data_IF_460641695921
#
_entry.id   IF_460641695921
#
_cell.length_a   1.000
_cell.length_b   1.000
_cell.length_c   1.000
_cell.angle_alpha   90.00
_cell.angle_beta   90.00
_cell.angle_gamma   90.00
#
_symmetry.space_group_name_H-M   'P 1'
#
loop_
_entity.id
_entity.type
_entity.pdbx_description
1 polymer ?
#
# COMPACT_ATOMS: atom_id res chain seq x y z
N UNK A 1 -8.87 15.16 -5.32
CA UNK A 1 -8.62 14.25 -4.29
C UNK A 1 -7.08 13.19 -4.07
N UNK A 2 -7.20 13.31 -3.17
CA UNK A 2 -5.63 12.64 -2.33
C UNK A 2 -5.67 10.78 -2.46
N UNK A 3 -4.37 10.56 -3.01
CA UNK A 3 -4.40 8.85 -3.00
C UNK A 3 -3.11 9.15 -2.38
N UNK A 4 -3.29 7.84 -1.56
CA UNK A 4 -1.80 7.18 -0.86
C UNK A 4 -1.94 6.27 -1.32
N UNK A 5 -0.69 5.66 -1.42
CA UNK A 5 -0.48 4.24 -1.92
C UNK A 5 0.29 3.40 -1.15
N UNK A 6 0.18 2.30 -0.18
CA UNK A 6 0.82 1.46 -0.05
C UNK A 6 0.74 0.20 0.02
N UNK A 7 1.93 -0.65 1.02
CA UNK A 7 1.86 -2.48 0.17
C UNK A 7 2.90 -2.84 -0.51
N UNK A 8 3.22 -1.88 -1.17
CA UNK A 8 4.90 -2.39 -2.08
C UNK A 8 6.23 -1.82 -1.31
N UNK A 9 6.96 -2.14 -1.88
CA UNK A 9 8.35 -2.16 -1.82
C UNK A 9 8.39 -0.11 -1.68
N UNK A 10 8.22 0.17 -3.33
CA UNK A 10 8.08 1.72 -3.79
C UNK A 10 8.28 1.20 -5.13
N UNK A 11 8.54 2.14 -6.42
CA UNK A 11 8.65 2.65 -7.51
C UNK A 11 9.68 3.91 -7.39
N UNK A 12 10.52 4.04 -8.23
CA UNK A 12 10.76 3.20 -9.40
C UNK A 12 11.93 1.97 -9.45
N UNK A 13 12.47 1.47 -10.40
CA UNK A 13 13.59 0.24 -10.79
C UNK A 13 13.35 -0.19 -9.20
N UNK A 14 12.20 -0.92 -8.60
CA UNK A 14 12.44 -2.15 -7.52
C UNK A 14 11.69 -3.33 -8.70
N UNK A 15 12.75 -4.21 -8.32
CA UNK A 15 11.76 -5.59 -8.85
C UNK A 15 10.62 -6.23 -8.12
N UNK A 16 10.11 -6.55 -8.84
CA UNK A 16 8.67 -7.38 -8.03
C UNK A 16 7.06 -6.52 -8.90
N UNK A 17 6.45 -7.99 -9.04
CA UNK A 17 4.90 -7.65 -10.11
C UNK A 17 3.98 -6.58 -9.18
N UNK A 18 4.31 -6.79 -8.00
CA UNK A 18 3.76 -5.25 -7.11
C UNK A 18 4.11 -4.15 -7.94
N UNK A 19 5.67 -3.78 -7.47
CA UNK A 19 6.35 -2.84 -7.89
C UNK A 19 5.76 -2.22 -9.22
N UNK A 20 6.49 -3.35 -10.59
CA UNK A 20 5.75 -2.70 -11.87
C UNK A 20 4.53 -2.58 -11.96
N UNK A 21 3.00 -3.42 -11.60
CA UNK A 21 2.12 -2.91 -11.27
C UNK A 21 1.97 -1.04 -10.88
N UNK A 22 2.82 -1.02 -9.65
CA UNK A 22 2.55 0.16 -9.41
C UNK A 22 3.12 1.51 -10.15
N UNK A 23 4.11 0.67 -10.46
CA UNK A 23 5.04 1.83 -11.71
C UNK A 23 4.16 2.24 -12.81
N UNK A 24 3.64 0.87 -13.58
CA UNK A 24 2.82 1.56 -14.37
C UNK A 24 1.23 2.93 -14.57
N UNK A 25 0.93 2.31 -13.30
CA UNK A 25 -0.63 2.45 -13.34
C UNK A 25 -1.01 4.07 -12.29
N UNK A 26 0.09 4.00 -11.26
CA UNK A 26 -0.21 5.40 -10.68
C UNK A 26 0.34 6.76 -11.13
N UNK A 27 1.90 6.66 -12.00
CA UNK A 27 1.75 7.70 -13.08
C UNK A 27 0.58 7.82 -14.28
N UNK A 28 -0.37 7.24 -14.52
CA UNK A 28 -1.36 7.12 -15.48
C UNK A 28 -2.18 7.87 -14.65
N UNK A 29 -2.74 7.47 -13.30
CA UNK A 29 -3.22 7.87 -12.25
C UNK A 29 -3.46 9.66 -12.19
N UNK A 30 -1.85 10.25 -11.76
CA UNK A 30 -1.94 10.91 -11.59
C UNK A 30 -1.99 11.98 -12.85
N UNK A 31 -1.93 11.67 -13.71
CA UNK A 31 -1.79 12.72 -15.12
C UNK A 31 -3.11 12.84 -15.65
N UNK A 32 -4.22 12.07 -14.43
CA UNK A 32 -5.98 12.84 -14.81
C UNK A 32 -6.16 13.47 -13.64
N UNK A 33 -5.28 14.13 -12.72
CA UNK A 33 -5.34 15.00 -12.39
C UNK A 33 -5.67 15.06 -10.68
N UNK A 34 -5.28 13.62 -10.29
CA UNK A 34 -5.32 13.24 -8.87
C UNK A 34 -3.98 13.08 -8.44
N UNK A 35 -3.95 13.71 -7.03
CA UNK A 35 -2.87 13.87 -6.32
C UNK A 35 -2.34 12.28 -5.55
N UNK A 36 -1.36 11.82 -5.92
CA UNK A 36 -0.90 10.63 -5.91
C UNK A 36 0.16 10.99 -4.99
N UNK A 37 0.46 9.98 -3.75
CA UNK A 37 1.97 9.87 -2.60
C UNK A 37 1.76 8.51 -3.01
N UNK A 38 2.84 7.90 -3.46
CA UNK A 38 3.29 6.42 -3.09
C UNK A 38 4.28 6.69 -1.87
N UNK A 39 3.99 6.09 -0.66
CA UNK A 39 4.75 5.07 0.24
C UNK A 39 5.72 4.85 0.38
N UNK A 40 6.93 5.04 0.32
CA UNK A 40 8.25 3.69 -0.09
C UNK A 40 8.89 3.06 1.39
N UNK A 41 9.53 1.85 1.10
CA UNK A 41 10.40 1.21 2.17
C UNK A 41 11.56 1.83 1.64
N UNK A 42 12.01 2.59 2.56
CA UNK A 42 13.47 2.97 2.75
C UNK A 42 14.69 1.83 2.31
N UNK A 43 14.44 1.32 3.30
CA UNK A 43 15.50 0.09 2.96
C UNK A 43 15.56 -0.94 1.52
N UNK A 44 14.13 -0.61 0.44
CA UNK A 44 14.81 -0.85 -0.81
C UNK A 44 15.06 0.10 -1.74
N UNK A 45 15.02 1.62 -1.35
CA UNK A 45 15.27 2.26 -2.34
C UNK A 45 17.10 3.19 -2.18
N UNK A 46 16.97 3.04 -3.57
CA UNK A 46 18.63 3.75 -4.21
C UNK A 46 18.68 4.74 -4.27
N UNK A 47 17.68 5.57 -4.44
CA UNK A 47 17.52 7.06 -5.08
C UNK A 47 16.91 8.08 -3.82
N UNK A 48 17.36 9.08 -4.10
CA UNK A 48 16.83 10.09 -3.99
C UNK A 48 15.78 11.03 -4.15
N UNK A 49 14.96 10.24 -5.04
CA UNK A 49 13.67 10.72 -5.89
C UNK A 49 12.57 11.30 -4.73
N UNK A 50 12.18 11.98 -5.20
CA UNK A 50 10.71 13.24 -4.33
C UNK A 50 9.74 13.02 -5.02
N UNK A 51 10.03 12.26 -6.53
CA UNK A 51 9.04 12.25 -7.35
C UNK A 51 9.13 11.64 -8.48
N UNK A 52 8.37 10.81 -8.98
CA UNK A 52 8.04 9.92 -10.40
C UNK A 52 7.05 9.84 -11.37
N UNK A 53 7.18 10.68 -12.36
CA UNK A 53 6.21 10.92 -13.05
C UNK A 53 4.61 11.40 -12.91
N UNK A 54 4.91 12.59 -12.20
CA UNK A 54 3.81 13.39 -11.27
C UNK A 54 3.06 12.20 -10.09
N UNK A 55 3.96 11.12 -9.63
CA UNK A 55 3.83 10.56 -8.33
C UNK A 55 4.51 10.91 -7.53
N UNK A 56 4.30 11.63 -6.15
CA UNK A 56 4.49 12.10 -5.13
C UNK A 56 5.57 10.72 -4.25
N UNK A 57 7.11 10.64 -3.64
CA UNK A 57 7.35 9.81 -3.42
C UNK A 57 7.73 10.25 -1.72
N UNK A 58 7.53 9.24 -0.66
CA UNK A 58 7.94 9.44 0.27
C UNK A 58 8.45 8.05 1.13
N UNK A 59 9.89 8.02 1.52
CA UNK A 59 10.79 7.02 2.22
C UNK A 59 10.07 6.98 3.60
N UNK A 60 9.57 5.94 4.29
CA UNK A 60 9.55 5.69 5.36
C UNK A 60 10.81 4.45 5.61
N UNK A 61 11.26 4.74 7.15
CA UNK A 61 11.94 3.67 7.56
C UNK A 61 11.35 2.66 8.43
N UNK A 62 11.83 1.07 8.30
CA UNK A 62 10.58 -0.20 8.81
C UNK A 62 11.98 -1.14 9.21
N UNK A 63 11.69 -1.38 10.76
CA UNK A 63 12.98 -2.29 10.83
C UNK A 63 12.43 -3.74 10.02
N UNK A 64 14.23 -4.47 10.01
CA UNK A 64 14.09 -5.37 8.79
C UNK A 64 14.08 -6.67 9.01
N UNK A 65 12.84 -6.72 10.10
CA UNK A 65 11.95 -7.93 9.77
C UNK A 65 11.21 -8.56 9.28
N UNK A 66 11.41 -10.04 8.44
CA UNK A 66 10.75 -9.97 7.01
C UNK A 66 9.48 -10.35 7.57
N UNK A 67 9.14 -10.83 9.05
CA UNK A 67 7.38 -11.44 8.98
C UNK A 67 6.76 -10.04 9.11
N UNK A 68 7.46 -8.91 9.33
CA UNK A 68 6.19 -7.62 10.00
C UNK A 68 6.68 -6.70 9.31
N UNK A 69 7.99 -6.48 8.45
CA UNK A 69 7.96 -5.41 8.22
C UNK A 69 6.98 -4.50 7.28
N UNK A 70 6.43 -5.37 6.35
CA UNK A 70 4.80 -5.02 5.66
C UNK A 70 4.04 -4.31 6.66
N UNK A 71 3.67 -5.24 7.62
CA UNK A 71 2.39 -4.50 8.56
C UNK A 71 2.97 -3.34 9.24
N UNK A 72 4.47 -3.01 9.82
CA UNK A 72 4.88 -1.87 10.35
C UNK A 72 4.51 -0.73 9.29
N UNK A 73 5.62 -1.31 8.24
CA UNK A 73 5.32 -0.43 6.99
C UNK A 73 4.20 0.51 7.00
N UNK A 74 3.14 -0.56 6.47
CA UNK A 74 1.60 -0.35 6.21
C UNK A 74 0.95 0.59 7.18
N UNK A 75 1.15 0.41 8.59
CA UNK A 75 0.47 1.16 9.77
C UNK A 75 1.03 2.81 9.94
N UNK A 76 2.65 3.01 9.71
CA UNK A 76 3.09 4.01 9.21
C UNK A 76 2.80 5.00 8.23
N UNK A 77 2.47 4.04 7.42
CA UNK A 77 2.20 5.23 5.90
C UNK A 77 0.40 5.22 6.36
N UNK A 78 -0.43 4.59 6.68
CA UNK A 78 -1.72 5.10 7.46
C UNK A 78 -1.57 6.21 7.91
N UNK A 79 -0.65 6.30 9.32
CA UNK A 79 -0.34 7.55 9.85
C UNK A 79 -0.02 8.80 9.15
N UNK A 80 0.65 8.36 7.95
CA UNK A 80 1.30 9.82 7.28
C UNK A 80 0.14 9.84 6.56
N UNK A 81 -0.65 8.92 5.82
CA UNK A 81 -1.78 9.63 5.46
C UNK A 81 -2.88 10.31 5.84
N UNK A 82 -2.80 10.20 7.33
CA UNK A 82 -3.84 10.90 8.23
C UNK A 82 -3.62 12.21 7.95
N UNK A 83 -1.91 12.29 8.05
CA UNK A 83 -1.62 13.85 8.50
C UNK A 83 -1.49 14.54 7.24
N UNK A 84 -1.32 13.99 6.14
CA UNK A 84 -1.14 14.69 4.69
C UNK A 84 -2.78 14.57 4.39
N UNK A 85 -3.52 14.63 5.12
CA UNK A 85 -5.41 14.49 4.59
C UNK A 85 -5.59 13.87 3.26
N UNK A 86 -5.03 12.36 3.39
CA UNK A 86 -5.34 11.93 2.10
C UNK A 86 -6.84 11.51 2.25
N UNK A 87 -7.83 11.29 1.07
CA UNK A 87 -9.26 11.07 1.01
C UNK A 87 -9.16 9.63 0.45
N UNK A 88 -8.01 8.91 0.14
CA UNK A 88 -8.40 7.76 -0.39
C UNK A 88 -6.84 6.84 0.13
N UNK A 89 -6.97 5.71 0.83
CA UNK A 89 -5.71 4.83 1.07
C UNK A 89 -5.49 3.19 0.25
N UNK A 90 -4.87 3.65 -1.04
CA UNK A 90 -4.93 2.32 -1.88
C UNK A 90 -3.98 1.41 -1.20
N UNK A 91 -4.01 0.49 -0.87
CA UNK A 91 -3.68 -0.70 -0.18
C UNK A 91 -3.22 -2.22 -1.14
N UNK A 92 -2.21 -2.49 -1.40
CA UNK A 92 -1.47 -3.33 -1.86
C UNK A 92 -1.23 -4.85 -1.04
N UNK A 93 -1.51 -5.63 -1.64
CA UNK A 93 -0.83 -6.95 -1.32
C UNK A 93 -2.20 -7.15 0.41
N UNK A 94 -2.16 -8.51 0.30
CA UNK A 94 -3.10 -9.07 1.26
C UNK A 94 -2.77 -8.75 3.30
N UNK A 95 -1.09 -8.61 3.17
CA UNK A 95 -1.24 -8.52 4.62
C UNK A 95 -0.91 -6.83 5.32
N UNK A 96 -0.61 -6.13 4.17
CA UNK A 96 -1.15 -4.57 4.24
C UNK A 96 -2.35 -4.71 4.31
N UNK A 97 -3.02 -5.48 3.88
CA UNK A 97 -4.96 -5.23 4.41
C UNK A 97 -5.34 -5.59 5.18
N UNK A 98 -4.61 -6.72 6.28
CA UNK A 98 -5.22 -6.56 7.61
C UNK A 98 -5.19 -5.33 8.12
N UNK A 99 -4.74 -4.39 7.84
CA UNK A 99 -4.73 -3.13 8.59
C UNK A 99 -5.83 -1.68 8.51
N UNK A 100 -6.77 -2.18 7.15
CA UNK A 100 -8.12 -1.49 6.13
C UNK A 100 -9.20 -1.01 7.50
N UNK A 101 -9.64 -1.84 8.18
CA UNK A 101 -10.29 -1.46 9.49
C UNK A 101 -9.66 0.04 10.36
N UNK A 102 -8.27 -0.53 10.77
CA UNK A 102 -7.53 0.83 10.98
C UNK A 102 -7.85 2.42 10.08
N UNK A 103 -7.84 2.52 9.23
CA UNK A 103 -7.64 3.43 8.15
C UNK A 103 -9.13 3.58 8.12
N UNK A 104 -10.27 2.56 7.80
CA UNK A 104 -11.14 3.46 7.69
C UNK A 104 -11.66 4.02 9.09
N UNK A 105 -11.40 3.77 10.38
CA UNK A 105 -11.38 4.25 11.41
C UNK A 105 -10.52 5.50 11.78
N UNK A 106 -9.90 5.96 10.87
CA UNK A 106 -9.39 7.38 10.71
C UNK A 106 -9.71 8.13 9.72
N UNK A 107 -11.36 7.95 9.09
CA UNK A 107 -12.18 8.52 8.02
C UNK A 107 -11.75 8.01 6.87
N UNK A 108 -10.74 7.54 6.48
CA UNK A 108 -10.00 7.44 4.90
C UNK A 108 -10.92 6.50 4.35
N UNK A 109 -11.36 6.38 2.95
CA UNK A 109 -11.59 5.44 2.36
C UNK A 109 -10.33 4.24 1.89
N UNK A 110 -10.51 3.11 1.50
CA UNK A 110 -9.33 2.69 1.33
C UNK A 110 -10.34 1.57 0.18
N UNK A 111 -9.18 1.61 -0.83
CA UNK A 111 -9.30 0.75 -1.75
C UNK A 111 -7.97 -0.42 -1.73
N UNK A 112 -8.28 -1.56 -2.51
CA UNK A 112 -7.69 -3.12 -1.89
C UNK A 112 -7.23 -3.56 -3.38
N UNK A 113 -6.00 -3.65 -3.86
CA UNK A 113 -5.41 -4.51 -4.92
C UNK A 113 -4.75 -5.46 -4.54
N UNK A 114 -5.87 -7.22 -4.90
CA UNK A 114 -5.30 -8.47 -4.92
C UNK A 114 -4.36 -8.67 -5.96
N UNK A 115 -2.89 -9.05 -5.67
CA UNK A 115 -1.89 -9.54 -6.44
C UNK A 115 -1.62 -11.15 -6.63
N UNK A 116 -2.72 -11.93 -6.31
CA UNK A 116 -2.85 -13.02 -6.49
C UNK A 116 -3.13 -14.01 -4.93
N UNK A 117 -2.78 -14.83 -4.99
CA UNK A 117 -3.42 -15.73 -3.55
C UNK A 117 -2.27 -15.76 -2.74
N UNK A 118 -2.09 -15.10 -2.07
CA UNK A 118 -0.94 -15.14 -0.87
C UNK A 118 -0.85 -15.64 0.07
N UNK A 119 -2.67 -15.35 0.32
CA UNK A 119 -3.24 -16.79 1.58
C UNK A 119 -2.85 -17.82 1.85
N UNK A 120 -2.72 -18.43 0.34
CA UNK A 120 -2.42 -19.97 0.23
C UNK A 120 -0.83 -20.16 0.51
N UNK A 121 -0.28 -19.61 0.62
CA UNK A 121 1.28 -19.62 1.04
C UNK A 121 1.25 -20.19 2.73
N UNK A 122 1.91 -21.29 3.16
CA UNK A 122 2.09 -21.87 4.27
C UNK A 122 2.69 -21.13 5.36
N UNK A 123 2.74 -19.48 5.19
CA UNK A 123 3.01 -18.40 6.21
C UNK A 123 1.64 -17.80 6.91
N UNK A 124 0.72 -17.90 6.21
CA UNK A 124 -0.41 -17.71 6.85
C UNK A 124 -1.30 -18.38 7.82
N UNK A 125 -1.46 -18.03 8.83
CA UNK A 125 -2.51 -19.05 10.01
C UNK A 125 -4.15 -19.21 9.20
N UNK A 126 -5.02 -19.95 9.53
CA UNK A 126 -6.14 -20.34 9.57
C UNK A 126 -6.80 -18.68 10.05
N UNK A 127 -7.03 -18.24 10.40
CA UNK A 127 -7.30 -16.97 11.20
C UNK A 127 -7.49 -15.84 10.35
N UNK A 128 -5.75 -15.29 10.17
CA UNK A 128 -5.52 -14.43 9.17
C UNK A 128 -6.17 -14.51 7.59
N UNK A 129 -6.53 -16.19 7.03
CA UNK A 129 -7.41 -16.42 5.94
C UNK A 129 -8.35 -15.89 5.86
N UNK A 130 -9.07 -16.67 7.28
CA UNK A 130 -10.96 -16.11 7.17
C UNK A 130 -10.72 -14.59 7.20
N UNK A 131 -10.10 -13.68 8.02
CA UNK A 131 -10.39 -12.51 8.03
C UNK A 131 -10.18 -11.79 6.94
N UNK A 132 -9.32 -11.95 5.84
CA UNK A 132 -9.45 -11.43 4.82
C UNK A 132 -10.00 -11.35 3.82
N UNK A 133 -11.02 -12.69 3.66
CA UNK A 133 -12.41 -13.41 3.03
C UNK A 133 -13.28 -12.38 3.60
N UNK A 134 -13.56 -12.31 4.83
CA UNK A 134 -14.69 -11.42 5.25
C UNK A 134 -14.43 -9.79 4.87
N UNK A 135 -13.21 -9.55 4.67
CA UNK A 135 -13.17 -8.35 4.57
C UNK A 135 -13.15 -7.80 3.03
N UNK A 136 -13.36 -8.70 2.32
CA UNK A 136 -13.25 -8.61 0.79
C UNK A 136 -14.86 -8.61 0.79
N UNK A 137 -15.68 -8.90 1.47
CA UNK A 137 -17.47 -8.69 1.27
C UNK A 137 -17.81 -7.09 2.01
N UNK A 138 -17.14 -6.28 2.87
CA UNK A 138 -17.64 -5.28 2.99
C UNK A 138 -17.39 -4.08 3.01
N UNK A 139 -17.77 -3.93 1.77
CA UNK A 139 -17.20 -2.01 1.51
C UNK A 139 -16.27 -1.60 0.89
N UNK A 140 -14.88 -2.63 0.30
CA UNK A 140 -13.89 -2.43 -0.39
C UNK A 140 -13.76 -2.72 -1.12
N UNK A 141 -13.04 -1.75 -2.22
CA UNK A 141 -13.52 -2.15 -3.13
C UNK A 141 -12.19 -2.49 -3.90
N UNK A 142 -12.49 -4.10 -4.31
CA UNK A 142 -11.22 -5.21 -4.51
C UNK A 142 -11.40 -4.95 -6.17
N UNK A 143 -9.96 -4.50 -6.44
CA UNK A 143 -9.59 -4.50 -8.23
C UNK A 143 -8.51 -5.72 -8.26
#
# INVERSE_FOLDING_TARGET
MKVMVTGTRGIPNILGGVETHCEELFPRIARKSIDVTLIRRKSYVHDSLEEYKGVKLVDLETPKKKSFEAIIHTFKAILKAKSLHADVVHIHAIGPALLTPFARLLGMKVVFTHHGPDYDRNKWGFAAKTDVEIWGTDGMYVC
#
